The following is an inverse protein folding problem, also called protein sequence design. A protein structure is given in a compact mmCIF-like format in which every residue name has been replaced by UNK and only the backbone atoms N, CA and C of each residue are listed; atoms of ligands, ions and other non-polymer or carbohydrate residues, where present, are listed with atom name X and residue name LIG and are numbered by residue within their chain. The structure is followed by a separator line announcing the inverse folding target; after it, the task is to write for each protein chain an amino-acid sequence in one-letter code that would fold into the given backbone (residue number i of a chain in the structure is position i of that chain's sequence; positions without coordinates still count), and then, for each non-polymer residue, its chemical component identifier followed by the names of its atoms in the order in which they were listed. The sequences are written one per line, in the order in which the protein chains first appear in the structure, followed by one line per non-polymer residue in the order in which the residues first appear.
data_IF_489848846693
#
_entry.id   IF_489848846693
#
_cell.length_a   1.000
_cell.length_b   1.000
_cell.length_c   1.000
_cell.angle_alpha   90.00
_cell.angle_beta   90.00
_cell.angle_gamma   90.00
#
_symmetry.space_group_name_H-M   'P 1'
#
loop_
_entity.id
_entity.type
_entity.pdbx_description
1 polymer ?
#
# COMPACT_ATOMS: atom_id res chain seq x y z
N UNK A 1 82.59 -60.41 17.52
CA UNK A 1 81.37 -60.75 16.70
C UNK A 1 80.90 -60.02 15.76
N UNK A 2 81.07 -60.85 14.47
CA UNK A 2 80.92 -61.00 13.05
C UNK A 2 80.43 -59.71 12.51
N UNK A 3 80.42 -58.52 11.64
CA UNK A 3 79.76 -57.88 11.38
C UNK A 3 77.99 -58.25 11.15
N UNK A 4 78.23 -59.69 10.19
CA UNK A 4 76.64 -60.06 10.02
C UNK A 4 75.91 -60.00 10.96
N UNK A 5 76.46 -60.56 12.55
CA UNK A 5 75.36 -60.57 13.74
C UNK A 5 75.16 -59.10 14.14
N UNK A 6 75.76 -58.20 13.60
CA UNK A 6 75.42 -56.85 13.69
C UNK A 6 73.97 -56.56 13.09
N UNK A 7 74.19 -56.64 11.74
CA UNK A 7 73.30 -56.08 10.63
C UNK A 7 72.19 -56.89 10.66
N UNK A 8 72.27 -58.38 11.57
CA UNK A 8 70.84 -59.02 11.84
C UNK A 8 69.65 -58.80 12.86
N UNK A 9 70.94 -58.54 14.06
CA UNK A 9 70.35 -57.49 15.15
C UNK A 9 69.59 -56.17 14.81
N UNK A 10 70.29 -55.69 14.09
CA UNK A 10 69.67 -54.22 13.44
C UNK A 10 68.37 -54.38 12.80
N UNK A 11 68.45 -55.07 11.81
CA UNK A 11 67.61 -55.76 10.96
C UNK A 11 66.03 -56.00 12.04
N UNK A 12 66.05 -56.65 12.91
CA UNK A 12 65.50 -57.40 14.27
C UNK A 12 64.82 -56.46 15.13
N UNK A 13 65.79 -55.39 15.21
CA UNK A 13 65.17 -54.11 16.42
C UNK A 13 64.55 -53.23 15.45
N UNK A 14 64.65 -53.47 13.86
CA UNK A 14 63.96 -52.38 12.90
C UNK A 14 62.67 -53.04 12.81
N UNK A 15 62.36 -54.32 12.75
CA UNK A 15 60.83 -55.01 12.79
C UNK A 15 59.94 -55.21 13.75
N UNK A 16 60.73 -55.37 14.57
CA UNK A 16 60.52 -55.82 16.05
C UNK A 16 60.66 -54.80 17.11
N UNK A 17 61.19 -53.77 17.23
CA UNK A 17 61.29 -52.90 17.98
C UNK A 17 60.23 -51.40 17.23
N UNK A 18 58.90 -51.94 18.04
CA UNK A 18 57.92 -51.08 17.85
C UNK A 18 57.88 -49.65 18.62
N UNK A 19 58.94 -49.63 19.16
CA UNK A 19 59.26 -48.12 20.71
C UNK A 19 59.43 -47.00 19.52
N UNK A 20 60.10 -47.02 18.54
CA UNK A 20 60.04 -45.82 17.33
C UNK A 20 59.09 -45.04 16.77
N UNK A 21 58.14 -46.01 16.49
CA UNK A 21 56.61 -45.95 15.95
C UNK A 21 55.87 -45.31 17.22
N UNK A 22 55.74 -46.34 17.89
CA UNK A 22 54.57 -45.84 19.21
C UNK A 22 54.93 -44.35 19.84
N UNK A 23 56.34 -44.21 19.98
CA UNK A 23 56.85 -42.55 20.40
C UNK A 23 56.50 -41.63 19.50
N UNK A 24 56.89 -41.60 18.08
CA UNK A 24 56.26 -41.50 17.23
C UNK A 24 54.80 -40.69 16.82
N UNK A 25 54.13 -42.10 17.19
CA UNK A 25 52.79 -41.64 16.88
C UNK A 25 52.16 -40.80 18.60
N UNK A 26 52.96 -40.78 19.42
CA UNK A 26 52.25 -40.19 20.82
C UNK A 26 52.89 -39.18 20.51
N UNK A 27 53.47 -38.87 19.89
CA UNK A 27 53.93 -37.01 19.60
C UNK A 27 53.41 -36.55 18.77
N UNK A 28 53.39 -37.34 17.79
CA UNK A 28 52.07 -36.64 16.90
C UNK A 28 50.77 -36.40 17.31
N UNK A 29 50.03 -37.19 18.38
CA UNK A 29 48.92 -37.26 18.85
C UNK A 29 48.57 -35.82 19.88
N UNK A 30 50.05 -35.86 20.92
CA UNK A 30 50.20 -35.10 21.95
C UNK A 30 50.55 -33.65 20.91
N UNK A 31 51.27 -33.52 20.11
CA UNK A 31 51.38 -32.38 19.11
C UNK A 31 49.68 -31.49 18.38
N UNK A 32 49.29 -32.98 17.89
CA UNK A 32 47.73 -32.34 17.22
C UNK A 32 47.10 -32.23 17.86
N UNK A 33 46.66 -32.49 19.00
CA UNK A 33 45.86 -33.02 20.15
C UNK A 33 45.79 -31.84 21.13
N UNK A 34 46.77 -32.01 21.69
CA UNK A 34 47.08 -31.09 22.54
C UNK A 34 47.59 -29.53 22.09
N UNK A 35 48.69 -29.74 22.12
CA UNK A 35 49.80 -28.71 21.65
C UNK A 35 48.99 -27.21 20.79
N UNK A 36 48.46 -28.07 19.52
CA UNK A 36 47.79 -26.84 18.55
C UNK A 36 46.53 -26.69 18.95
N UNK A 37 45.58 -27.58 19.69
CA UNK A 37 44.71 -26.99 20.11
C UNK A 37 44.36 -26.14 21.26
N UNK A 38 45.21 -26.18 21.98
CA UNK A 38 45.72 -25.32 23.29
C UNK A 38 44.29 -25.13 24.07
N UNK A 39 44.48 -24.13 24.06
CA UNK A 39 43.13 -23.94 25.24
C UNK A 39 41.90 -22.77 24.58
N UNK A 40 41.86 -23.02 23.24
CA UNK A 40 41.42 -22.41 22.01
C UNK A 40 39.42 -22.59 22.56
N UNK A 41 39.04 -24.10 22.64
CA UNK A 41 37.92 -24.43 22.87
C UNK A 41 37.47 -23.55 24.14
N UNK A 42 38.58 -23.84 25.60
CA UNK A 42 38.45 -22.97 26.31
C UNK A 42 37.88 -21.31 26.36
N UNK A 43 38.85 -20.79 25.88
CA UNK A 43 38.65 -19.52 25.42
C UNK A 43 37.19 -19.10 24.90
N UNK A 44 36.64 -19.84 23.87
CA UNK A 44 35.43 -19.66 23.20
C UNK A 44 34.31 -20.23 24.00
N UNK A 45 34.53 -21.15 25.16
CA UNK A 45 33.62 -21.10 26.40
C UNK A 45 33.97 -20.01 26.87
N UNK A 46 34.48 -19.47 27.39
CA UNK A 46 34.30 -18.55 28.21
C UNK A 46 33.95 -16.79 27.73
N UNK A 47 34.39 -16.79 26.39
CA UNK A 47 33.38 -15.44 25.22
C UNK A 47 31.83 -15.77 25.16
N UNK A 48 32.02 -17.21 25.15
CA UNK A 48 30.63 -17.42 24.92
C UNK A 48 29.35 -17.27 26.34
N UNK A 49 30.36 -17.54 27.39
CA UNK A 49 29.44 -17.19 28.78
C UNK A 49 29.45 -15.81 29.12
N UNK A 50 30.32 -14.66 28.40
CA UNK A 50 30.44 -13.67 28.94
C UNK A 50 29.53 -12.82 28.19
N UNK A 51 29.54 -13.16 26.79
CA UNK A 51 28.13 -12.91 25.74
C UNK A 51 27.09 -13.23 26.27
N UNK A 52 26.73 -14.01 27.07
CA UNK A 52 25.41 -14.84 27.15
C UNK A 52 24.86 -14.18 28.62
N UNK A 53 26.15 -13.89 29.89
CA UNK A 53 26.19 -13.30 30.62
C UNK A 53 25.68 -11.56 30.55
N UNK A 54 26.70 -10.74 29.67
CA UNK A 54 26.08 -9.60 29.04
C UNK A 54 24.16 -9.33 28.53
N UNK A 55 24.15 -10.24 27.84
CA UNK A 55 22.42 -9.91 27.32
C UNK A 55 21.83 -10.47 28.54
N UNK A 56 21.92 -11.38 29.12
CA UNK A 56 20.77 -11.92 30.05
C UNK A 56 20.99 -10.66 31.08
N UNK A 57 21.78 -9.90 31.63
CA UNK A 57 21.99 -9.07 32.71
C UNK A 57 21.66 -7.91 32.52
N UNK A 58 21.98 -7.43 31.20
CA UNK A 58 22.12 -5.84 30.69
C UNK A 58 20.86 -5.83 29.41
N UNK A 59 21.16 -6.69 28.57
CA UNK A 59 20.29 -6.14 26.95
C UNK A 59 18.88 -6.80 27.30
N UNK A 60 18.25 -7.71 28.10
CA UNK A 60 17.51 -8.23 28.32
C UNK A 60 16.02 -7.40 29.41
N UNK A 61 16.86 -6.69 29.93
CA UNK A 61 16.41 -5.21 30.67
C UNK A 61 15.64 -4.36 30.10
N UNK A 62 16.91 -3.54 29.41
CA UNK A 62 17.09 -2.79 28.43
C UNK A 62 15.86 -3.03 27.14
N UNK A 63 15.90 -3.99 26.45
CA UNK A 63 14.64 -4.03 25.72
C UNK A 63 13.15 -4.29 26.27
N UNK A 64 13.46 -4.82 27.47
CA UNK A 64 12.04 -4.78 27.87
C UNK A 64 11.56 -3.32 28.58
N UNK A 65 11.95 -3.09 29.18
CA UNK A 65 11.90 -1.44 29.25
C UNK A 65 11.68 -0.40 28.35
N UNK A 66 12.17 -0.67 27.22
CA UNK A 66 12.47 -0.11 25.98
C UNK A 66 11.09 -0.14 25.04
N UNK A 67 10.98 -1.31 25.11
CA UNK A 67 9.53 -1.91 25.03
C UNK A 67 8.47 -1.57 25.29
N UNK A 68 8.34 -1.62 26.65
CA UNK A 68 7.28 -1.38 27.66
C UNK A 68 6.96 0.18 27.39
N UNK A 69 7.37 0.83 27.10
CA UNK A 69 7.56 2.33 26.62
C UNK A 69 7.60 2.61 25.35
N UNK A 70 7.93 2.44 24.34
CA UNK A 70 7.55 2.65 22.66
C UNK A 70 6.74 2.35 22.69
N UNK A 71 6.25 1.24 22.50
CA UNK A 71 5.21 0.11 22.13
C UNK A 71 3.93 1.45 22.47
N UNK A 72 3.70 1.28 23.32
CA UNK A 72 1.97 2.02 23.63
C UNK A 72 2.46 3.14 23.12
N UNK A 73 3.19 3.85 23.27
CA UNK A 73 3.25 5.68 22.49
C UNK A 73 2.75 5.21 20.91
N UNK A 74 3.38 4.41 20.53
CA UNK A 74 3.17 3.84 18.98
C UNK A 74 2.07 3.44 18.59
N UNK A 75 1.51 2.51 19.49
CA UNK A 75 0.21 2.11 19.27
C UNK A 75 -0.83 3.46 19.19
N UNK A 76 -0.69 4.25 20.67
CA UNK A 76 -1.76 4.83 20.56
C UNK A 76 -1.54 5.94 19.04
N UNK A 77 -0.33 6.57 18.68
CA UNK A 77 -0.16 7.25 17.90
C UNK A 77 -0.51 6.47 16.20
N UNK A 78 -0.45 5.38 16.31
CA UNK A 78 -1.20 4.60 15.27
C UNK A 78 -2.68 4.85 15.24
N UNK A 79 -3.45 4.39 16.41
CA UNK A 79 -4.75 4.41 16.32
C UNK A 79 -4.92 5.93 16.00
N UNK A 80 -4.14 6.79 16.52
CA UNK A 80 -4.79 8.30 16.21
C UNK A 80 -4.81 8.72 14.80
N UNK A 81 -3.82 8.29 14.24
CA UNK A 81 -3.89 8.72 12.50
C UNK A 81 -4.58 7.66 11.73
N UNK A 82 -5.32 5.75 12.29
CA UNK A 82 -6.19 5.61 11.70
C UNK A 82 -7.48 6.23 12.19
N UNK A 83 -8.05 6.68 13.01
CA UNK A 83 -9.54 7.11 13.52
C UNK A 83 -9.30 8.28 12.56
N UNK A 84 -8.35 9.56 12.32
CA UNK A 84 -8.36 10.71 11.83
C UNK A 84 -8.45 10.15 9.90
N UNK A 85 -7.90 9.13 9.55
CA UNK A 85 -8.18 8.73 8.33
C UNK A 85 -9.38 8.15 8.22
N UNK A 86 -10.07 7.63 9.14
CA UNK A 86 -11.61 7.33 9.00
C UNK A 86 -12.23 8.63 9.01
N UNK A 87 -12.49 9.43 9.55
CA UNK A 87 -12.86 10.61 10.16
C UNK A 87 -12.92 11.39 8.41
N UNK A 88 -11.71 11.52 7.94
CA UNK A 88 -11.32 12.58 6.53
C UNK A 88 -12.08 11.46 5.39
N UNK A 89 -12.54 10.13 5.51
CA UNK A 89 -13.10 9.22 4.63
C UNK A 89 -14.56 9.57 4.74
N UNK A 90 -15.11 9.05 6.17
CA UNK A 90 -16.20 10.05 6.20
C UNK A 90 -16.99 11.00 6.00
N UNK A 91 -15.95 12.40 6.29
CA UNK A 91 -16.55 13.78 5.53
C UNK A 91 -16.52 13.57 4.21
N UNK A 92 -15.21 13.15 4.03
CA UNK A 92 -15.20 13.23 2.02
C UNK A 92 -16.47 12.93 1.57
N UNK A 93 -17.00 11.84 2.07
CA UNK A 93 -18.33 10.98 1.55
C UNK A 93 -19.58 11.67 1.74
N UNK A 94 -19.51 12.17 2.56
CA UNK A 94 -20.82 13.49 3.03
C UNK A 94 -20.95 14.23 2.01
N UNK A 95 -19.97 15.07 2.58
CA UNK A 95 -19.66 16.32 1.10
C UNK A 95 -19.78 16.00 -0.03
N UNK A 96 -19.64 14.31 -0.75
CA UNK A 96 -19.72 14.06 -1.79
C UNK A 96 -21.38 13.83 -1.87
N UNK A 97 -21.78 13.13 -1.26
CA UNK A 97 -23.24 13.36 -1.45
C UNK A 97 -24.16 14.42 -1.17
N UNK A 98 -23.68 15.38 -0.03
CA UNK A 98 -24.45 16.68 -0.42
C UNK A 98 -24.04 17.62 -1.51
N UNK A 99 -22.46 17.54 -2.57
CA UNK A 99 -22.48 18.05 -3.73
C UNK A 99 -23.75 17.45 -4.97
N UNK A 100 -23.89 15.67 -4.69
CA UNK A 100 -24.54 15.49 -5.24
C UNK A 100 -26.11 15.84 -5.55
N UNK A 101 -26.67 16.34 -4.38
CA UNK A 101 -28.04 16.36 -3.66
C UNK A 101 -28.10 17.57 -4.38
N UNK A 102 -27.46 18.84 -4.17
CA UNK A 102 -27.30 19.85 -4.45
C UNK A 102 -27.45 20.05 -6.27
N UNK A 103 -26.34 19.30 -6.74
CA UNK A 103 -26.80 19.52 -7.58
C UNK A 103 -27.59 18.66 -8.71
N UNK A 104 -28.35 17.69 -8.61
CA UNK A 104 -29.58 17.47 -8.62
C UNK A 104 -30.81 18.81 -8.42
N UNK A 105 -30.64 19.29 -7.42
CA UNK A 105 -31.83 20.14 -6.63
C UNK A 105 -31.59 21.14 -8.16
N UNK A 106 -30.39 21.64 -8.09
CA UNK A 106 -30.12 22.62 -9.10
C UNK A 106 -30.42 22.33 -10.61
N UNK A 107 -30.42 20.73 -11.17
CA UNK A 107 -30.83 21.07 -12.17
C UNK A 107 -32.48 20.34 -12.49
N UNK A 108 -32.58 20.17 -11.16
CA UNK A 108 -34.20 19.94 -11.26
C UNK A 108 -34.86 21.69 -11.49
N UNK A 109 -34.43 22.28 -10.52
CA UNK A 109 -34.63 23.95 -10.36
C UNK A 109 -34.78 24.34 -11.78
N UNK A 110 -33.58 24.08 -12.69
CA UNK A 110 -33.26 24.65 -14.06
C UNK A 110 -33.80 24.03 -15.09
N UNK A 111 -34.36 22.95 -14.78
CA UNK A 111 -35.37 22.27 -15.86
C UNK A 111 -37.00 23.02 -15.08
N UNK A 112 -37.70 22.93 -14.03
CA UNK A 112 -39.00 24.13 -13.93
C UNK A 112 -38.77 25.44 -14.22
N UNK A 113 -38.04 26.30 -14.65
CA UNK A 113 -37.20 27.45 -15.28
C UNK A 113 -37.32 27.36 -16.54
N UNK A 114 -36.77 26.60 -17.37
CA UNK A 114 -36.65 25.81 -18.83
C UNK A 114 -38.22 25.63 -18.97
N UNK A 115 -38.78 24.89 -19.04
CA UNK A 115 -40.49 24.49 -19.02
C UNK A 115 -41.26 25.39 -19.01
N UNK A 116 -41.08 26.33 -17.73
CA UNK A 116 -41.97 27.92 -17.50
C UNK A 116 -41.57 28.88 -18.89
N UNK A 117 -40.37 29.19 -18.89
CA UNK A 117 -39.76 29.57 -20.24
C UNK A 117 -40.23 29.20 -21.94
N UNK A 118 -40.36 27.77 -22.18
CA UNK A 118 -40.83 27.23 -23.08
C UNK A 118 -42.37 27.43 -23.56
N UNK A 119 -42.85 27.14 -22.54
CA UNK A 119 -44.69 27.30 -22.18
C UNK A 119 -44.97 28.88 -22.33
N UNK A 120 -44.66 29.91 -22.14
CA UNK A 120 -44.23 30.97 -22.26
C UNK A 120 -44.26 31.66 -23.54
N UNK A 121 -43.01 31.23 -24.21
CA UNK A 121 -42.82 31.42 -25.47
C UNK A 121 -43.43 30.77 -26.21
N UNK A 122 -44.12 29.37 -26.01
CA UNK A 122 -45.12 28.94 -26.98
C UNK A 122 -46.13 29.82 -26.87
N UNK A 123 -47.02 30.15 -25.59
CA UNK A 123 -48.34 31.43 -25.31
C UNK A 123 -47.97 32.32 -26.56
N UNK A 124 -47.12 33.11 -26.26
CA UNK A 124 -46.61 34.10 -26.90
C UNK A 124 -46.36 34.02 -28.55
N UNK A 125 -46.17 32.98 -28.71
CA UNK A 125 -46.24 32.72 -30.69
C UNK A 125 -47.39 32.37 -31.16
N UNK A 126 -48.14 31.58 -29.97
CA UNK A 126 -49.58 31.36 -30.14
C UNK A 126 -50.51 32.42 -30.41
N UNK A 127 -50.23 32.97 -29.48
CA UNK A 127 -51.41 34.57 -29.65
C UNK A 127 -50.67 35.31 -30.76
N UNK A 128 -49.43 35.68 -31.24
CA UNK A 128 -49.37 36.73 -32.61
C UNK A 128 -49.76 35.61 -33.46
N UNK A 129 -49.68 34.06 -33.85
CA UNK A 129 -50.05 33.48 -34.92
C UNK A 129 -52.18 34.07 -35.00
N UNK A 130 -52.76 33.66 -33.66
CA UNK A 130 -53.97 33.94 -33.87
C UNK A 130 -54.30 35.33 -34.32
N UNK A 131 -53.43 36.64 -33.67
CA UNK A 131 -53.57 37.71 -34.31
C UNK A 131 -53.65 38.27 -35.63
N UNK A 132 -52.21 37.47 -36.02
CA UNK A 132 -52.12 37.16 -37.47
C UNK A 132 -53.77 36.78 -38.49
N UNK A 133 -54.02 35.57 -37.87
CA UNK A 133 -55.14 35.19 -38.50
C UNK A 133 -56.18 35.76 -38.44
N UNK A 134 -56.88 36.47 -37.14
CA UNK A 134 -57.70 37.29 -37.06
C UNK A 134 -57.46 38.95 -38.18
N UNK A 135 -56.83 38.92 -38.53
CA UNK A 135 -55.90 40.18 -38.87
C UNK A 135 -56.64 39.63 -40.21
N UNK A 136 -55.64 38.46 -40.49
CA UNK A 136 -55.96 38.28 -41.92
C UNK A 136 -57.39 37.84 -42.67
N UNK A 137 -58.30 37.52 -41.92
CA UNK A 137 -59.97 37.48 -41.81
C UNK A 137 -60.39 38.63 -41.78
N UNK A 138 -60.05 39.76 -40.82
CA UNK A 138 -60.95 41.24 -41.12
C UNK A 138 -60.34 41.22 -42.58
N UNK A 139 -58.88 41.67 -43.21
CA UNK A 139 -58.54 41.65 -44.55
C UNK A 139 -59.76 41.35 -45.59
N UNK A 140 -59.65 39.77 -45.88
CA UNK A 140 -60.69 38.87 -46.31
C UNK A 140 -62.06 38.99 -46.27
N UNK A 141 -62.98 39.86 -45.28
CA UNK A 141 -63.74 40.63 -45.22
C UNK A 141 -64.18 41.55 -45.93
N UNK A 142 -63.10 42.60 -45.28
CA UNK A 142 -63.02 44.19 -46.13
C UNK A 142 -62.95 43.76 -47.64
N UNK A 143 -61.67 43.04 -48.54
CA UNK A 143 -61.86 42.63 -49.46
C UNK A 143 -62.90 42.26 -50.58
N UNK A 144 -63.78 41.38 -49.70
CA UNK A 144 -64.57 40.47 -50.19
C UNK A 144 -66.51 41.45 -50.55
N UNK A 145 -66.16 42.51 -48.94
CA UNK A 145 -67.11 43.82 -49.22
C UNK A 145 -66.81 44.81 -50.47
N UNK A 146 -65.81 45.30 -50.34
CA UNK A 146 -65.48 46.00 -51.41
C UNK A 146 -65.38 45.32 -52.69
N UNK A 147 -65.23 44.49 -53.22
CA UNK A 147 -65.78 43.74 -54.25
C UNK A 147 -67.09 43.27 -54.23
N UNK A 148 -67.65 43.32 -53.62
CA UNK A 148 -69.68 43.53 -53.45
C UNK A 148 -69.86 44.83 -53.51
N UNK A 149 -69.79 45.64 -52.94
CA UNK A 149 -69.35 47.16 -53.36
C UNK A 149 -69.43 47.82 -54.79
N UNK A 150 -68.49 47.31 -55.39
CA UNK A 150 -67.83 47.84 -56.69
C UNK A 150 -68.36 46.94 -57.72
N UNK A 151 -69.05 46.26 -57.62
CA UNK A 151 -70.11 45.49 -58.72
C UNK A 151 -68.89 44.52 -59.13
N UNK A 152 -68.17 43.97 -58.86
CA UNK A 152 -66.64 43.29 -59.44
C UNK A 152 -67.71 42.02 -59.94
N UNK A 153 -67.86 41.84 -60.56
CA UNK A 153 -68.58 40.18 -61.17
C UNK A 153 -67.20 40.37 -62.17
N UNK A 154 -66.75 38.93 -61.22
CA UNK A 154 -65.62 38.35 -62.29
C UNK A 154 -66.30 37.36 -63.18
N UNK A 155 -65.82 37.53 -64.56
CA UNK A 155 -66.00 36.90 -65.70
C UNK A 155 -65.55 35.56 -65.35
#
# INVERSE_FOLDING_TARGET
MTELSREISEIWSRLFDHRPFLNGEIKFMLKEFEEKRGDREVENLFAILEKLTDIKDTQLEKVEKASKTALPVLAEKLNQALQLSEEIETDYLQLQEKSKQKLAENKEKRQKEWDQFIDDMNFKCQRIDNTFEEKEEELRDLYADLKHKLNITDK
#
